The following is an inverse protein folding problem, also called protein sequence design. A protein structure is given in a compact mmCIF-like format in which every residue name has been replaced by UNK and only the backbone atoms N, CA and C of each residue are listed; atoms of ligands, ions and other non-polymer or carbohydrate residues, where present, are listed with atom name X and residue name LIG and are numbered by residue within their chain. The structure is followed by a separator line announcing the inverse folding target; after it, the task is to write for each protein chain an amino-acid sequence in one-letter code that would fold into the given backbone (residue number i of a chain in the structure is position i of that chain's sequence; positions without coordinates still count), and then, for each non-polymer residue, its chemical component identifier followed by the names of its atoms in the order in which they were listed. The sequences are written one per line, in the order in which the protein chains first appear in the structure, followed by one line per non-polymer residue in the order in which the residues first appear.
data_IF_550628949319
#
_entry.id   IF_550628949319
#
_cell.length_a   1.000
_cell.length_b   1.000
_cell.length_c   1.000
_cell.angle_alpha   90.00
_cell.angle_beta   90.00
_cell.angle_gamma   90.00
#
_symmetry.space_group_name_H-M   'P 1'
#
loop_
_entity.id
_entity.type
_entity.pdbx_description
1 polymer ?
#
# COMPACT_ATOMS: atom_id res chain seq x y z
N UNK A 1 22.95 38.81 -0.60
CA UNK A 1 22.75 37.42 -1.17
C UNK A 1 22.80 37.34 -2.62
N UNK A 2 23.50 36.72 -3.00
CA UNK A 2 23.13 36.24 -4.81
C UNK A 2 22.10 35.32 -5.10
N UNK A 3 21.12 35.81 -6.04
CA UNK A 3 20.34 34.83 -6.16
C UNK A 3 20.48 33.49 -7.19
N UNK A 4 20.70 32.09 -6.59
CA UNK A 4 21.14 31.08 -6.96
C UNK A 4 20.06 30.61 -8.27
N UNK A 5 20.51 30.50 -9.41
CA UNK A 5 19.77 30.26 -10.58
C UNK A 5 19.11 28.93 -10.70
N UNK A 6 17.43 28.77 -10.52
CA UNK A 6 17.14 27.25 -10.49
C UNK A 6 17.14 26.60 -11.93
N UNK A 7 17.35 27.14 -12.76
CA UNK A 7 16.85 27.28 -14.47
C UNK A 7 17.39 25.90 -15.23
N UNK A 8 18.87 25.73 -14.88
CA UNK A 8 19.44 24.74 -15.64
C UNK A 8 18.55 22.99 -15.26
N UNK A 9 18.57 22.92 -13.84
CA UNK A 9 17.78 21.44 -13.62
C UNK A 9 16.19 21.14 -13.43
N UNK A 10 15.70 22.18 -13.86
CA UNK A 10 13.91 22.45 -14.52
C UNK A 10 13.98 21.78 -15.55
N UNK A 11 14.39 22.51 -16.63
CA UNK A 11 14.52 22.55 -18.51
C UNK A 11 14.76 20.74 -18.57
N UNK A 12 15.54 20.15 -18.19
CA UNK A 12 15.90 18.65 -18.33
C UNK A 12 15.44 17.92 -17.32
N UNK A 13 14.41 18.17 -16.94
CA UNK A 13 13.45 17.17 -15.77
C UNK A 13 12.36 17.42 -16.55
N UNK A 14 11.45 18.82 -17.07
CA UNK A 14 10.78 18.66 -18.05
C UNK A 14 10.88 18.16 -19.26
N UNK A 15 11.63 18.36 -20.05
CA UNK A 15 12.05 17.68 -21.21
C UNK A 15 11.74 15.84 -20.98
N UNK A 16 12.31 15.28 -19.92
CA UNK A 16 12.09 14.10 -19.73
C UNK A 16 10.93 13.73 -19.29
N UNK A 17 10.63 14.25 -18.15
CA UNK A 17 8.79 14.41 -18.29
C UNK A 17 7.94 13.94 -19.58
N UNK A 18 8.18 15.30 -19.94
CA UNK A 18 7.22 15.74 -21.77
C UNK A 18 7.60 14.49 -22.62
N UNK A 19 8.71 13.71 -22.70
CA UNK A 19 9.13 12.24 -23.34
C UNK A 19 8.70 10.94 -22.78
N UNK A 20 8.32 11.01 -21.35
CA UNK A 20 7.90 10.04 -20.49
C UNK A 20 6.19 10.31 -20.70
N UNK A 21 6.15 11.24 -20.64
CA UNK A 21 4.20 11.85 -21.03
C UNK A 21 4.09 10.82 -22.18
N UNK A 22 4.82 11.89 -23.52
CA UNK A 22 4.52 11.82 -24.53
C UNK A 22 4.71 10.04 -24.85
N UNK A 23 5.94 9.33 -24.66
CA UNK A 23 6.23 8.15 -24.45
C UNK A 23 4.71 6.94 -24.27
N UNK A 24 4.39 7.54 -22.89
CA UNK A 24 3.08 7.12 -21.57
C UNK A 24 1.68 7.33 -23.28
N UNK A 25 1.70 8.57 -23.30
CA UNK A 25 0.47 8.59 -24.57
C UNK A 25 0.78 7.84 -25.84
N UNK A 26 1.60 7.52 -26.35
CA UNK A 26 2.07 7.02 -27.94
C UNK A 26 1.55 5.70 -27.72
N UNK A 27 2.09 5.11 -26.35
CA UNK A 27 2.10 3.55 -26.19
C UNK A 27 1.21 3.08 -25.34
N UNK A 28 0.05 4.39 -25.14
CA UNK A 28 -0.70 4.04 -23.94
C UNK A 28 -1.71 2.83 -24.38
N UNK A 29 -2.40 2.66 -25.70
CA UNK A 29 -3.36 1.57 -26.22
C UNK A 29 -2.69 0.37 -26.20
N UNK A 30 -1.03 0.15 -26.36
CA UNK A 30 -0.02 -1.29 -25.78
C UNK A 30 -0.20 -1.82 -24.87
N UNK A 31 0.37 -0.26 -24.00
CA UNK A 31 0.19 -0.77 -22.44
C UNK A 31 -1.31 -0.93 -22.13
N UNK A 32 -2.43 -0.44 -22.41
CA UNK A 32 -3.85 -0.54 -21.52
C UNK A 32 -4.30 -2.05 -21.93
N UNK A 33 -4.13 -2.21 -23.59
CA UNK A 33 -3.87 -3.73 -23.93
C UNK A 33 -2.88 -5.14 -23.29
N UNK A 34 -2.14 -4.50 -22.91
CA UNK A 34 -0.59 -5.71 -22.46
C UNK A 34 -1.62 -5.96 -20.88
N UNK A 35 -2.17 -4.30 -20.13
CA UNK A 35 -2.67 -4.77 -19.16
C UNK A 35 -3.98 -5.33 -19.50
N UNK A 36 -5.23 -5.18 -20.21
CA UNK A 36 -5.95 -5.92 -20.18
C UNK A 36 -6.04 -6.98 -20.46
N UNK A 37 -4.63 -7.60 -21.12
CA UNK A 37 -4.25 -9.32 -21.25
C UNK A 37 -3.57 -9.92 -19.76
N UNK A 38 -3.33 -9.10 -18.91
CA UNK A 38 -2.74 -9.29 -17.73
C UNK A 38 -4.18 -9.71 -17.31
N UNK A 39 -4.91 -10.71 -17.20
CA UNK A 39 -6.11 -11.02 -16.48
C UNK A 39 -5.92 -12.67 -16.34
N UNK A 40 -6.96 -13.11 -15.22
CA UNK A 40 -5.87 -14.29 -14.30
C UNK A 40 -6.18 -15.55 -15.64
N UNK A 41 -6.77 -15.58 -16.54
CA UNK A 41 -7.00 -16.44 -17.44
C UNK A 41 -5.51 -16.19 -18.71
N UNK A 42 -5.61 -15.22 -18.72
CA UNK A 42 -4.24 -15.36 -19.62
C UNK A 42 -2.58 -15.99 -18.61
N UNK A 43 -2.76 -15.54 -17.56
CA UNK A 43 -1.66 -16.02 -16.49
C UNK A 43 -1.82 -17.44 -16.32
N UNK A 44 -3.22 -18.16 -16.40
CA UNK A 44 -3.43 -19.69 -16.46
C UNK A 44 -2.63 -20.40 -17.45
N UNK A 45 -2.87 -19.35 -18.90
CA UNK A 45 -2.54 -20.01 -20.13
C UNK A 45 -1.26 -20.07 -20.14
N UNK A 46 -0.64 -19.26 -19.33
CA UNK A 46 1.03 -19.23 -19.74
C UNK A 46 1.61 -19.30 -18.75
N UNK A 47 0.89 -19.96 -17.66
CA UNK A 47 1.51 -20.82 -16.14
C UNK A 47 2.57 -21.59 -16.52
N UNK A 48 2.76 -22.31 -17.25
CA UNK A 48 3.36 -23.41 -17.72
C UNK A 48 4.93 -23.15 -18.11
N UNK A 49 4.91 -22.44 -19.08
CA UNK A 49 5.95 -21.38 -20.13
C UNK A 49 6.83 -20.89 -19.15
N UNK A 50 5.97 -20.19 -18.06
CA UNK A 50 6.67 -18.85 -17.13
C UNK A 50 7.40 -19.50 -16.07
N UNK A 51 6.67 -21.11 -16.01
CA UNK A 51 7.51 -21.98 -14.76
C UNK A 51 8.66 -22.35 -15.38
N UNK A 52 8.64 -22.81 -16.58
CA UNK A 52 9.61 -23.63 -17.21
C UNK A 52 10.53 -22.74 -17.37
N UNK A 53 10.24 -21.01 -17.80
CA UNK A 53 11.19 -20.43 -17.74
C UNK A 53 11.93 -19.70 -16.33
N UNK A 54 11.37 -19.98 -15.74
CA UNK A 54 11.48 -19.70 -14.30
C UNK A 54 12.78 -21.10 -13.82
N UNK A 55 12.22 -21.79 -13.74
CA UNK A 55 12.93 -22.97 -13.43
C UNK A 55 14.50 -22.84 -14.13
N UNK A 56 14.45 -22.32 -15.62
CA UNK A 56 15.78 -22.33 -16.43
C UNK A 56 16.49 -21.56 -15.79
N UNK A 57 16.09 -20.17 -15.62
CA UNK A 57 16.61 -19.19 -15.37
C UNK A 57 16.58 -18.48 -14.17
N UNK A 58 16.59 -18.66 -13.26
CA UNK A 58 15.91 -18.10 -11.65
C UNK A 58 16.27 -16.66 -11.40
N UNK A 59 16.98 -16.63 -11.66
CA UNK A 59 17.86 -15.17 -11.51
C UNK A 59 17.45 -14.23 -12.00
N UNK A 60 17.48 -14.49 -13.59
CA UNK A 60 17.27 -13.71 -14.50
C UNK A 60 15.46 -13.00 -14.69
N UNK A 61 14.32 -14.56 -14.57
CA UNK A 61 13.05 -14.07 -14.44
C UNK A 61 13.01 -13.47 -13.24
N UNK A 62 13.25 -13.76 -11.98
CA UNK A 62 13.38 -12.98 -10.48
C UNK A 62 13.63 -11.55 -10.96
N UNK A 63 14.81 -11.10 -11.38
CA UNK A 63 14.85 -9.29 -12.03
C UNK A 63 14.16 -8.90 -13.09
N UNK A 64 13.55 -9.47 -13.81
CA UNK A 64 12.62 -9.31 -15.39
C UNK A 64 11.33 -8.73 -14.51
N UNK A 65 10.72 -10.00 -13.62
CA UNK A 65 9.67 -9.49 -12.70
C UNK A 65 9.73 -8.70 -11.64
N UNK A 66 10.82 -8.44 -10.92
CA UNK A 66 10.85 -6.84 -9.91
C UNK A 66 10.62 -6.02 -10.79
N UNK A 67 11.72 -5.21 -11.97
CA UNK A 67 11.29 -4.45 -12.53
C UNK A 67 10.37 -3.90 -13.18
N UNK A 68 9.33 -5.23 -13.64
CA UNK A 68 8.24 -4.75 -14.29
C UNK A 68 7.40 -4.58 -13.03
N UNK A 69 7.58 -5.03 -11.70
CA UNK A 69 6.51 -4.85 -10.85
C UNK A 69 6.64 -3.67 -10.39
N UNK A 70 7.96 -2.91 -10.34
CA UNK A 70 8.16 -1.74 -9.77
C UNK A 70 7.83 -0.75 -10.73
N UNK A 71 8.04 -0.92 -11.75
CA UNK A 71 7.52 -0.22 -13.12
C UNK A 71 5.88 0.31 -12.91
N UNK A 72 5.58 -0.54 -12.89
CA UNK A 72 3.59 -0.88 -12.97
C UNK A 72 3.24 0.17 -11.23
N UNK A 73 4.01 -0.22 -10.39
CA UNK A 73 3.25 0.25 -9.31
C UNK A 73 4.01 1.92 -9.64
N UNK A 74 5.64 2.25 -9.50
CA UNK A 74 5.57 3.42 -9.56
C UNK A 74 5.21 4.11 -10.60
N UNK A 75 4.05 3.95 -11.81
CA UNK A 75 3.77 4.98 -12.54
C UNK A 75 1.97 4.39 -11.97
N UNK A 76 1.90 4.30 -10.91
CA UNK A 76 0.40 4.29 -10.30
C UNK A 76 -0.56 3.46 -10.92
N UNK A 77 -0.21 2.54 -11.74
CA UNK A 77 -0.99 1.18 -12.69
C UNK A 77 -1.71 0.46 -12.16
N UNK A 78 -2.87 0.44 -12.38
CA UNK A 78 -3.78 -1.41 -11.82
C UNK A 78 -3.08 -1.93 -12.82
N UNK A 79 -2.91 -3.23 -11.40
CA UNK A 79 -2.36 -4.34 -12.19
C UNK A 79 -1.50 -5.09 -10.98
N UNK A 80 -1.35 -3.76 -9.51
CA UNK A 80 -0.38 -4.39 -8.74
C UNK A 80 -0.84 -6.06 -7.93
N UNK A 81 -2.11 -6.04 -7.85
CA UNK A 81 -2.59 -7.74 -7.30
C UNK A 81 -2.67 -8.32 -8.35
N UNK A 82 -2.71 -8.37 -9.39
CA UNK A 82 -2.12 -9.52 -10.40
C UNK A 82 -0.82 -9.83 -10.28
N UNK A 83 0.14 -8.94 -10.54
CA UNK A 83 1.39 -9.01 -10.11
C UNK A 83 1.65 -10.00 -9.02
N UNK A 84 1.23 -9.59 -7.77
CA UNK A 84 1.29 -10.28 -6.44
C UNK A 84 0.65 -11.84 -6.86
N UNK A 85 -0.27 -11.96 -7.12
CA UNK A 85 -0.86 -13.80 -7.34
C UNK A 85 0.14 -14.46 -8.59
N UNK A 86 0.73 -13.64 -9.40
CA UNK A 86 1.75 -14.16 -10.24
C UNK A 86 2.83 -14.35 -9.58
N UNK A 87 3.12 -13.83 -8.75
CA UNK A 87 4.61 -13.70 -8.16
C UNK A 87 4.36 -14.99 -7.44
N UNK A 88 3.54 -15.12 -6.79
CA UNK A 88 2.84 -16.22 -6.13
C UNK A 88 2.76 -17.66 -6.38
N UNK A 89 2.35 -17.26 -8.31
CA UNK A 89 2.07 -18.53 -8.97
C UNK A 89 3.33 -18.90 -8.94
N UNK A 90 3.93 -17.91 -9.41
CA UNK A 90 5.50 -18.07 -10.48
C UNK A 90 6.40 -18.73 -10.02
N UNK A 91 7.00 -17.97 -8.54
CA UNK A 91 7.78 -18.09 -7.68
C UNK A 91 7.55 -18.63 -6.14
N UNK A 92 6.60 -19.13 -6.35
CA UNK A 92 5.70 -20.30 -4.87
C UNK A 92 5.87 -19.00 -3.68
N UNK A 93 5.76 -19.73 -2.59
CA UNK A 93 5.49 -18.85 -1.29
C UNK A 93 6.65 -17.82 -0.70
N UNK A 94 7.47 -18.47 -0.70
CA UNK A 94 8.84 -18.11 0.17
C UNK A 94 9.43 -17.18 -0.64
N UNK A 95 9.77 -17.68 -2.14
CA UNK A 95 10.88 -16.40 -2.79
C UNK A 95 9.24 -15.77 -3.16
N UNK A 96 8.22 -15.87 -3.67
CA UNK A 96 7.50 -14.90 -3.88
C UNK A 96 7.17 -13.91 -3.00
N UNK A 97 7.25 -13.97 -1.59
CA UNK A 97 7.09 -13.07 -0.57
C UNK A 97 7.67 -12.37 -0.77
N UNK A 98 9.45 -12.83 -0.61
CA UNK A 98 10.52 -11.99 -1.23
C UNK A 98 10.94 -10.59 -2.05
N UNK A 99 10.51 -10.88 -3.47
CA UNK A 99 9.96 -10.44 -4.43
C UNK A 99 9.00 -9.56 -4.33
N UNK A 100 7.91 -9.79 -4.43
CA UNK A 100 6.94 -8.83 -4.26
C UNK A 100 7.14 -7.69 -3.25
N UNK A 101 7.38 -8.32 -1.72
CA UNK A 101 7.77 -7.16 -0.88
C UNK A 101 8.35 -6.20 -1.07
N UNK A 102 9.62 -6.59 -1.52
CA UNK A 102 10.42 -5.41 -1.76
C UNK A 102 10.14 -4.39 -3.39
N UNK A 103 9.75 -5.72 -4.47
CA UNK A 103 9.31 -4.92 -5.66
C UNK A 103 7.68 -3.71 -5.21
N UNK A 104 6.87 -3.89 -4.27
CA UNK A 104 5.51 -3.46 -3.80
C UNK A 104 6.25 -2.25 -3.31
N UNK A 105 7.10 -2.14 -2.44
CA UNK A 105 8.01 -0.86 -1.73
C UNK A 105 8.50 0.16 -2.40
N UNK A 106 9.37 -0.91 -3.34
CA UNK A 106 10.46 0.10 -3.82
C UNK A 106 9.32 0.63 -4.79
N UNK A 107 8.53 0.15 -5.95
CA UNK A 107 8.10 1.10 -6.71
C UNK A 107 6.69 2.27 -5.76
N UNK A 108 6.10 1.15 -4.74
CA UNK A 108 5.90 2.43 -3.97
C UNK A 108 6.52 3.78 -3.22
N UNK A 109 7.84 3.62 -3.33
CA UNK A 109 8.61 4.84 -2.84
C UNK A 109 9.04 5.15 -4.36
N UNK A 110 9.21 4.62 -5.43
CA UNK A 110 9.76 5.17 -6.30
C UNK A 110 8.10 6.50 -7.05
N UNK A 111 6.93 5.80 -6.96
CA UNK A 111 5.51 6.52 -6.82
C UNK A 111 5.31 8.07 -6.05
N UNK A 112 6.09 7.82 -4.51
CA UNK A 112 5.87 8.49 -3.73
C UNK A 112 7.27 10.07 -3.82
N UNK A 113 8.32 9.90 -4.57
CA UNK A 113 9.57 10.83 -4.88
C UNK A 113 8.97 11.08 -6.11
N UNK A 114 8.57 10.10 -7.38
CA UNK A 114 8.23 11.00 -8.48
C UNK A 114 7.10 12.02 -8.17
N UNK A 115 5.96 11.62 -7.35
CA UNK A 115 4.81 12.52 -6.59
C UNK A 115 5.12 13.93 -5.96
N UNK A 116 6.45 13.47 -5.13
CA UNK A 116 7.09 15.22 -4.34
C UNK A 116 7.54 15.60 -5.08
N UNK A 117 8.66 15.26 -5.92
CA UNK A 117 9.00 16.00 -6.97
C UNK A 117 8.68 17.06 -7.79
N UNK A 118 7.65 16.14 -8.81
CA UNK A 118 7.26 16.69 -9.82
C UNK A 118 5.68 17.31 -9.57
N UNK A 119 4.97 16.71 -8.82
CA UNK A 119 3.43 17.00 -9.28
C UNK A 119 3.27 17.80 -7.53
N UNK A 120 3.89 18.09 -6.50
CA UNK A 120 3.58 18.65 -5.31
C UNK A 120 2.86 19.49 -5.48
N UNK A 121 3.40 20.82 -6.19
CA UNK A 121 2.99 22.27 -6.04
C UNK A 121 1.48 21.88 -7.00
N UNK A 122 1.60 21.13 -8.23
CA UNK A 122 0.34 20.81 -8.79
C UNK A 122 -1.15 20.49 -7.78
N UNK A 123 -0.58 19.50 -7.24
CA UNK A 123 -1.90 18.48 -6.44
C UNK A 123 -2.06 19.57 -5.22
N UNK A 124 -1.32 20.28 -4.63
CA UNK A 124 -1.15 21.13 -3.66
C UNK A 124 -2.38 22.46 -4.09
N UNK A 125 -2.19 22.55 -4.96
CA UNK A 125 -2.81 23.69 -5.36
C UNK A 125 -4.72 23.23 -5.51
N UNK A 126 -4.76 21.97 -6.23
CA UNK A 126 -5.89 21.60 -6.16
C UNK A 126 -6.94 20.71 -5.09
N UNK A 127 -6.21 20.04 -4.22
CA UNK A 127 -6.35 19.19 -3.26
C UNK A 127 -6.28 19.52 -1.41
N UNK A 128 -5.22 21.01 -1.69
CA UNK A 128 -5.08 21.86 -0.63
C UNK A 128 -5.98 21.53 0.93
N UNK A 129 -6.92 21.63 1.18
CA UNK A 129 -7.95 21.30 1.91
C UNK A 129 -7.88 19.96 2.49
N UNK A 130 -8.20 19.24 1.59
CA UNK A 130 -7.82 17.40 1.70
C UNK A 130 -6.91 16.84 2.64
N UNK A 131 -5.71 17.83 2.47
CA UNK A 131 -4.74 17.77 2.96
C UNK A 131 -4.08 17.81 4.01
N UNK A 132 -4.92 18.59 4.77
CA UNK A 132 -4.92 19.55 6.14
C UNK A 132 -5.24 17.98 7.08
N UNK A 133 -6.35 17.63 7.09
CA UNK A 133 -6.34 16.16 7.60
C UNK A 133 -5.58 15.08 7.61
N UNK A 134 -4.80 14.68 6.32
CA UNK A 134 -3.92 13.66 6.38
C UNK A 134 -2.44 14.68 7.29
N UNK A 135 -2.15 16.18 7.10
CA UNK A 135 -0.94 16.28 7.98
C UNK A 135 -1.07 16.20 9.19
N UNK A 136 -2.64 16.88 9.85
CA UNK A 136 -2.75 16.71 11.04
C UNK A 136 -2.80 14.99 11.46
N UNK A 137 -3.64 13.97 11.03
CA UNK A 137 -2.99 12.37 11.26
C UNK A 137 -1.60 12.51 11.50
N UNK A 138 -0.61 12.79 10.33
CA UNK A 138 0.71 12.53 10.60
C UNK A 138 1.28 13.48 11.61
N UNK A 139 0.86 14.65 12.27
CA UNK A 139 1.12 15.21 13.20
C UNK A 139 1.17 14.46 14.55
N UNK A 140 -0.27 13.87 14.69
CA UNK A 140 -0.85 13.63 15.51
C UNK A 140 0.10 11.69 16.00
N UNK A 141 -0.16 11.11 14.59
CA UNK A 141 0.12 9.67 15.23
C UNK A 141 1.42 9.27 14.47
N UNK A 142 2.01 10.01 13.62
CA UNK A 142 3.40 9.95 12.76
C UNK A 142 3.32 8.79 12.07
N UNK A 143 4.39 8.07 11.88
CA UNK A 143 4.32 6.51 11.19
C UNK A 143 3.65 5.88 11.44
N UNK A 144 2.69 6.00 12.64
CA UNK A 144 1.87 4.64 12.93
C UNK A 144 0.28 5.33 12.12
N UNK A 145 0.02 6.41 11.60
CA UNK A 145 -1.18 6.84 10.42
C UNK A 145 -0.59 5.98 9.16
N UNK A 146 0.33 6.03 8.55
CA UNK A 146 0.72 5.39 7.54
C UNK A 146 0.65 3.92 7.58
N UNK A 147 1.14 3.12 8.29
CA UNK A 147 1.18 2.04 8.90
C UNK A 147 -0.50 2.08 9.05
N UNK A 148 -1.08 2.47 9.84
CA UNK A 148 -2.67 2.20 9.85
C UNK A 148 -2.84 2.06 8.26
N UNK A 149 -2.85 3.01 7.35
CA UNK A 149 -3.30 3.18 6.31
C UNK A 149 -3.19 2.21 5.12
N UNK A 150 -1.85 1.27 5.27
CA UNK A 150 -1.01 0.59 4.76
C UNK A 150 -2.00 -0.84 5.18
N UNK A 151 -2.53 -1.37 6.71
CA UNK A 151 -3.32 -2.48 6.45
C UNK A 151 -4.62 -2.43 6.38
N UNK A 152 -5.18 -1.06 6.51
CA UNK A 152 -6.32 -1.08 6.44
C UNK A 152 -6.90 -0.87 4.23
N UNK A 153 -7.18 -2.41 3.67
CA UNK A 153 -7.30 -2.20 2.32
C UNK A 153 -8.31 -1.37 1.48
N UNK A 154 -8.61 -0.40 2.50
CA UNK A 154 -10.05 0.70 1.75
C UNK A 154 -9.07 1.67 1.39
N UNK A 155 -8.05 1.91 1.17
CA UNK A 155 -8.01 3.40 0.02
C UNK A 155 -7.25 2.66 -1.13
N UNK A 156 -6.91 2.87 -2.25
CA UNK A 156 -6.12 2.47 -3.24
C UNK A 156 -4.70 2.75 -3.22
N UNK A 157 -3.92 1.53 -3.29
CA UNK A 157 -2.59 1.85 -3.47
C UNK A 157 -1.86 3.13 -3.88
N UNK A 158 -1.88 3.85 -4.67
CA UNK A 158 -1.61 4.71 -5.39
C UNK A 158 -1.77 5.91 -5.03
N UNK A 159 -3.36 6.26 -4.47
CA UNK A 159 -3.26 7.37 -3.04
C UNK A 159 -3.31 7.34 -2.44
N UNK A 160 -2.68 6.94 -1.37
CA UNK A 160 -1.48 6.24 -0.14
C UNK A 160 -0.21 7.18 -0.62
N UNK A 161 0.38 6.74 -1.60
CA UNK A 161 1.57 6.81 -2.16
C UNK A 161 1.73 8.55 -2.34
N UNK A 162 0.51 8.57 -3.11
CA UNK A 162 0.63 9.96 -4.09
C UNK A 162 0.40 11.12 -2.50
N UNK A 163 -0.87 10.37 -1.75
CA UNK A 163 -1.47 12.24 -0.40
C UNK A 163 0.08 11.70 0.59
N UNK A 164 0.81 10.74 0.71
CA UNK A 164 1.95 10.97 1.56
C UNK A 164 3.16 11.80 1.01
N UNK A 165 3.65 11.74 -0.39
CA UNK A 165 4.00 12.38 -0.78
C UNK A 165 4.43 13.91 -0.31
N UNK A 166 3.18 14.52 -0.31
CA UNK A 166 2.57 15.63 -0.53
C UNK A 166 2.95 16.18 1.25
N UNK A 167 3.09 15.29 1.92
CA UNK A 167 3.18 15.43 3.99
C UNK A 167 4.52 15.61 3.88
N UNK A 168 4.98 15.76 5.24
CA UNK A 168 6.51 15.85 5.87
C UNK A 168 7.37 14.82 6.50
N UNK A 169 6.13 13.37 5.59
CA UNK A 169 7.18 12.26 6.14
C UNK A 169 8.01 11.80 5.61
N UNK A 170 9.00 11.90 6.17
CA UNK A 170 10.85 11.58 5.31
C UNK A 170 10.74 10.19 4.90
N UNK A 171 11.08 9.91 3.46
CA UNK A 171 11.18 8.57 2.15
C UNK A 171 11.54 7.97 3.49
N UNK A 172 12.30 7.52 3.81
CA UNK A 172 13.24 6.25 4.66
C UNK A 172 12.02 5.43 5.44
N UNK A 173 11.17 6.87 6.18
CA UNK A 173 10.07 6.33 6.98
C UNK A 173 9.11 5.35 6.76
N UNK A 174 8.26 6.49 5.31
CA UNK A 174 7.62 6.04 4.10
C UNK A 174 7.93 4.60 3.51
N UNK A 175 9.38 4.48 3.35
CA UNK A 175 9.86 3.07 2.80
C UNK A 175 9.91 1.99 3.99
N UNK A 176 10.09 2.14 5.27
CA UNK A 176 10.21 1.50 6.05
C UNK A 176 8.50 0.72 7.00
N UNK A 177 8.04 1.29 6.88
CA UNK A 177 6.62 1.61 7.31
C UNK A 177 5.70 1.19 6.26
N UNK A 178 5.87 0.96 5.41
CA UNK A 178 5.18 0.72 3.73
C UNK A 178 5.23 -0.68 4.18
N UNK A 179 6.88 -1.08 3.84
CA UNK A 179 7.04 -2.45 3.88
C UNK A 179 6.52 -3.27 5.07
N UNK A 180 6.84 -2.98 6.37
CA UNK A 180 5.97 -3.84 7.49
C UNK A 180 4.36 -3.49 6.73
N UNK A 181 3.61 -2.32 6.62
CA UNK A 181 2.35 -2.80 6.82
C UNK A 181 1.41 -3.23 5.79
N UNK A 182 2.56 -3.76 4.30
CA UNK A 182 2.00 -4.36 3.59
C UNK A 182 2.50 -5.85 3.34
N UNK A 183 3.29 -5.82 4.23
CA UNK A 183 3.48 -7.29 4.39
C UNK A 183 2.60 -8.52 4.50
N UNK A 184 1.77 -8.02 5.64
CA UNK A 184 0.60 -9.37 6.23
C UNK A 184 -0.25 -9.07 4.78
N UNK A 185 -0.51 -8.61 4.17
CA UNK A 185 -1.33 -8.57 2.71
C UNK A 185 -0.61 -8.62 1.91
N UNK A 186 1.02 -8.53 1.45
CA UNK A 186 1.93 -9.48 0.65
C UNK A 186 1.86 -10.99 0.95
N UNK A 187 1.95 -11.26 2.35
CA UNK A 187 2.02 -13.05 2.28
C UNK A 187 0.36 -13.86 2.05
N UNK A 188 -0.55 -13.26 2.31
CA UNK A 188 -1.89 -13.44 1.99
C UNK A 188 -2.37 -13.59 0.39
N UNK A 189 -1.81 -12.52 -0.37
CA UNK A 189 -2.04 -12.28 -2.03
C UNK A 189 -1.38 -13.50 -2.76
N UNK A 190 0.07 -13.91 -1.87
CA UNK A 190 1.13 -14.12 -2.43
C UNK A 190 0.91 -15.92 -2.18
N UNK A 191 0.16 -16.14 -1.47
CA UNK A 191 -0.23 -17.21 -0.80
C UNK A 191 -1.80 -18.04 -1.88
N UNK A 192 -2.47 -16.83 -2.11
CA UNK A 192 -3.47 -17.14 -2.84
C UNK A 192 -3.44 -17.20 -4.44
N UNK A 193 -2.08 -16.75 -4.80
CA UNK A 193 -1.34 -17.07 -5.99
C UNK A 193 -0.82 -18.60 -6.18
N UNK A 194 -0.58 -19.18 -5.00
CA UNK A 194 0.23 -20.05 -5.02
C UNK A 194 -0.81 -21.20 -5.09
N UNK A 195 -1.95 -21.11 -4.57
CA UNK A 195 -3.18 -22.01 -4.84
C UNK A 195 -3.73 -21.87 -5.68
N UNK A 196 -4.01 -20.38 -6.64
CA UNK A 196 -4.57 -20.57 -7.77
C UNK A 196 -3.31 -21.14 -9.05
N UNK A 197 -2.30 -21.53 -8.57
CA UNK A 197 -1.33 -22.11 -9.81
C UNK A 197 -1.54 -23.49 -9.57
N UNK A 198 -2.07 -23.64 -8.41
CA UNK A 198 -2.50 -25.81 -8.33
C UNK A 198 -3.74 -26.17 -9.11
N UNK A 199 -5.06 -25.38 -9.50
CA UNK A 199 -6.03 -25.39 -10.20
C UNK A 199 -5.97 -26.08 -11.57
N UNK A 200 -5.80 -27.22 -11.55
CA UNK A 200 -5.99 -28.13 -12.59
C UNK A 200 -7.51 -28.25 -13.70
N UNK A 201 -8.62 -28.21 -12.76
CA UNK A 201 -9.91 -28.30 -13.03
C UNK A 201 -10.94 -26.94 -12.57
N UNK A 202 -11.82 -27.12 -12.87
CA UNK A 202 -13.49 -26.30 -12.27
C UNK A 202 -13.55 -26.92 -10.71
N UNK A 203 -13.03 -28.29 -10.93
CA UNK A 203 -13.22 -28.92 -9.80
C UNK A 203 -12.45 -28.43 -8.33
N UNK A 204 -11.45 -27.90 -8.54
CA UNK A 204 -10.32 -27.37 -7.83
C UNK A 204 -10.82 -26.30 -7.49
N UNK A 205 -11.83 -25.10 -7.96
CA UNK A 205 -11.73 -24.08 -7.81
C UNK A 205 -12.93 -24.15 -5.87
N UNK A 206 -13.57 -25.25 -5.65
CA UNK A 206 -13.65 -25.65 -4.61
C UNK A 206 -12.96 -25.84 -3.09
N UNK A 207 -11.86 -26.34 -3.96
CA UNK A 207 -10.49 -27.14 -2.85
C UNK A 207 -10.46 -25.84 -1.53
N UNK A 208 -10.39 -26.53 -0.16
CA UNK A 208 -10.68 -25.90 0.78
C UNK A 208 -9.43 -24.37 1.64
N UNK A 209 -8.45 -25.18 0.84
CA UNK A 209 -7.12 -24.34 0.49
C UNK A 209 -7.80 -22.65 -0.30
N UNK A 210 -7.92 -23.02 -1.13
CA UNK A 210 -8.58 -21.73 -1.61
C UNK A 210 -9.61 -20.99 -0.95
N UNK A 211 -10.59 -21.69 -0.81
CA UNK A 211 -11.32 -20.95 -0.19
C UNK A 211 -11.08 -20.29 1.14
N UNK A 212 -10.28 -20.85 1.85
CA UNK A 212 -9.68 -20.50 3.23
C UNK A 212 -8.78 -18.89 2.95
N UNK A 213 -8.02 -19.55 1.88
CA UNK A 213 -7.20 -18.26 1.46
C UNK A 213 -7.96 -16.98 1.10
N UNK A 214 -9.34 -16.71 0.42
CA UNK A 214 -10.18 -15.63 -0.13
C UNK A 214 -10.60 -15.15 1.08
N UNK A 215 -11.43 -16.16 1.86
CA UNK A 215 -12.08 -16.13 3.37
C UNK A 215 -10.93 -15.13 3.87
N UNK A 216 -9.55 -15.35 4.49
CA UNK A 216 -8.75 -14.66 5.13
C UNK A 216 -8.24 -13.10 4.22
N UNK A 217 -8.29 -12.90 2.79
CA UNK A 217 -8.29 -11.95 2.31
C UNK A 217 -9.35 -11.23 2.39
N UNK A 218 -10.76 -11.98 2.23
CA UNK A 218 -11.57 -11.33 2.94
C UNK A 218 -12.05 -11.05 4.74
N UNK A 219 -11.93 -11.20 5.27
CA UNK A 219 -11.48 -10.85 6.52
C UNK A 219 -10.05 -10.13 7.18
N UNK A 220 -9.36 -9.91 5.80
CA UNK A 220 -7.61 -8.82 6.12
C UNK A 220 -8.92 -7.36 7.14
N UNK A 221 -9.47 -6.83 6.32
CA UNK A 221 -9.86 -5.14 6.82
C UNK A 221 -10.47 -5.42 7.78
N UNK A 222 -11.58 -6.25 8.54
CA UNK A 222 -11.81 -6.71 9.81
C UNK A 222 -10.66 -6.82 11.20
N UNK A 223 -9.79 -7.86 10.54
CA UNK A 223 -8.69 -7.81 11.46
C UNK A 223 -7.86 -6.99 11.83
N UNK A 224 -7.68 -6.46 10.46
CA UNK A 224 -6.72 -5.21 11.10
C UNK A 224 -7.35 -3.83 11.74
N UNK A 225 -8.59 -3.79 11.38
CA UNK A 225 -9.33 -2.58 12.37
C UNK A 225 -9.03 -3.05 13.83
N UNK A 226 -9.25 -4.21 14.03
CA UNK A 226 -9.38 -4.77 15.37
C UNK A 226 -7.54 -4.77 15.79
N UNK A 227 -7.18 -5.25 14.98
CA UNK A 227 -5.51 -5.00 15.90
C UNK A 227 -5.00 -3.73 15.82
N UNK A 228 -5.59 -3.10 14.66
CA UNK A 228 -5.21 -1.21 15.01
C UNK A 228 -5.88 -0.92 16.34
N UNK A 229 -7.03 -1.36 16.17
CA UNK A 229 -7.95 -1.05 17.36
C UNK A 229 -7.26 -0.89 18.75
N UNK A 230 -6.77 -2.28 19.34
CA UNK A 230 -5.85 -2.97 20.43
C UNK A 230 -5.03 -2.37 20.42
N UNK A 231 -3.73 -1.65 19.15
CA UNK A 231 -2.45 -1.27 19.45
C UNK A 231 -2.93 0.41 20.13
N UNK A 232 -4.01 1.35 19.21
CA UNK A 232 -4.35 2.23 19.38
C UNK A 232 -5.07 2.76 20.96
N UNK A 233 -5.43 1.56 21.47
CA UNK A 233 -6.11 1.54 23.39
C UNK A 233 -4.58 1.08 23.92
N UNK A 234 -3.45 0.16 23.23
CA UNK A 234 -2.74 -0.02 24.70
C UNK A 234 -1.95 1.23 24.69
N UNK A 235 -2.04 2.21 23.46
CA UNK A 235 -0.64 3.51 22.74
C UNK A 235 -0.97 4.56 24.05
N UNK A 236 -2.62 4.65 24.09
CA UNK A 236 -3.87 5.56 25.03
C UNK A 236 -3.34 5.15 26.36
N UNK A 237 -3.31 4.38 26.55
CA UNK A 237 -3.19 3.66 28.05
C UNK A 237 -1.97 3.65 28.65
N UNK A 238 -0.71 3.44 27.97
CA UNK A 238 0.92 3.16 28.09
C UNK A 238 1.51 4.45 28.76
N UNK A 239 1.22 5.55 29.13
CA UNK A 239 1.58 6.34 29.84
C UNK A 239 0.47 7.03 31.22
N UNK A 240 -0.50 5.79 31.47
CA UNK A 240 -1.51 5.82 32.62
C UNK A 240 -1.32 4.51 33.10
N UNK A 241 -0.78 5.42 34.45
CA UNK A 241 -0.95 4.45 35.92
C UNK A 241 -2.32 4.37 36.24
N UNK A 242 -3.17 2.97 36.10
CA UNK A 242 -4.61 3.25 37.19
C UNK A 242 -3.69 3.18 38.41
N UNK A 243 -4.67 4.81 39.34
CA UNK A 243 -4.54 4.52 40.51
C UNK A 243 -4.99 3.61 41.48
N UNK A 244 -4.20 3.29 42.68
CA UNK A 244 -4.60 2.11 43.90
C UNK A 244 -5.78 2.06 44.31
N UNK A 245 -6.34 3.50 44.39
CA UNK A 245 -7.76 4.06 45.04
C UNK A 245 -8.22 5.13 44.08
N UNK A 246 -9.39 5.53 44.18
CA UNK A 246 -10.01 6.46 43.80
C UNK A 246 -10.76 7.28 45.06
N UNK A 247 -10.72 8.41 44.80
CA UNK A 247 -11.12 9.51 45.88
C UNK A 247 -12.88 9.89 45.52
N UNK A 248 -13.04 9.49 44.15
CA UNK A 248 -14.54 9.75 44.07
C UNK A 248 -14.97 8.54 43.07
N UNK A 249 -16.24 8.10 43.15
CA UNK A 249 -16.94 7.33 42.75
C UNK A 249 -17.34 7.83 41.48
N UNK A 250 -17.62 9.32 40.99
CA UNK A 250 -17.82 9.76 39.84
C UNK A 250 -17.62 11.58 40.04
N UNK A 251 -16.67 11.55 38.53
CA UNK A 251 -16.73 12.97 38.52
C UNK A 251 -17.34 13.76 36.72
N UNK A 252 -17.82 14.51 37.11
CA UNK A 252 -18.99 14.96 36.15
C UNK A 252 -17.64 16.27 35.72
N UNK A 253 -17.37 16.23 34.50
CA UNK A 253 -16.80 17.34 33.58
C UNK A 253 -17.80 17.63 32.36
N UNK A 254 -18.01 18.99 32.80
CA UNK A 254 -18.95 20.20 32.14
C UNK A 254 -20.24 20.20 32.23
N UNK A 255 -21.01 21.12 32.53
CA UNK A 255 -22.16 21.66 32.87
C UNK A 255 -23.39 21.90 31.85
N UNK A 256 -23.32 20.92 30.77
CA UNK A 256 -24.19 20.66 29.94
C UNK A 256 -25.15 19.81 30.95
N UNK A 257 -27.00 19.39 29.93
CA UNK A 257 -27.82 18.84 30.15
C UNK A 257 -27.47 17.01 30.96
N UNK A 258 -26.72 16.51 30.06
CA UNK A 258 -26.13 15.59 30.81
C UNK A 258 -25.21 15.36 32.30
N UNK A 259 -24.10 16.13 31.51
CA UNK A 259 -23.14 16.39 33.08
C UNK A 259 -24.14 16.82 34.43
N UNK A 260 -25.48 17.90 34.02
CA UNK A 260 -26.40 18.58 35.66
C UNK A 260 -27.25 16.99 35.86
N UNK A 261 -27.81 16.37 35.08
CA UNK A 261 -28.24 15.08 35.29
C UNK A 261 -27.65 13.55 36.10
N UNK A 262 -25.97 13.36 35.74
CA UNK A 262 -25.39 13.15 36.18
C UNK A 262 -25.13 13.32 37.82
N UNK A 263 -24.48 14.99 37.63
CA UNK A 263 -24.23 15.59 38.88
C UNK A 263 -25.38 15.33 40.52
N UNK A 264 -26.74 14.92 39.70
CA UNK A 264 -27.71 14.76 40.19
C UNK A 264 -28.04 13.20 40.64
N UNK A 265 -27.87 12.50 40.20
CA UNK A 265 -28.31 10.96 40.59
C UNK A 265 -26.73 10.66 41.26
N UNK A 266 -25.42 10.97 40.96
CA UNK A 266 -24.33 10.43 41.26
C UNK A 266 -24.14 10.85 42.71
#
# INVERSE_FOLDING_TARGET
MKPQKPYKKSLSITIVLSLAILGFFIFRQDILDTLAQLNLQSLKDNYASLKIYFNNRPFQSSLVYVAIYILVTALSLPGAVILTLAGGAIFGLWWGIILVSFSSTLGATAAFLLTRFFFRNYIRSRFGDKLTTINEGIKKDGAFYLFTLRLIPAFPFFVINVLMALTALKTWTFYWVSQLGMLLGTVIYVNAGTQLATLNSTGDILSIDLIISLCVIGLLPITAKLFIGLIRRKRIYARWTRPKQFDYNLIVIGGGAAGLVSSYIG
#
